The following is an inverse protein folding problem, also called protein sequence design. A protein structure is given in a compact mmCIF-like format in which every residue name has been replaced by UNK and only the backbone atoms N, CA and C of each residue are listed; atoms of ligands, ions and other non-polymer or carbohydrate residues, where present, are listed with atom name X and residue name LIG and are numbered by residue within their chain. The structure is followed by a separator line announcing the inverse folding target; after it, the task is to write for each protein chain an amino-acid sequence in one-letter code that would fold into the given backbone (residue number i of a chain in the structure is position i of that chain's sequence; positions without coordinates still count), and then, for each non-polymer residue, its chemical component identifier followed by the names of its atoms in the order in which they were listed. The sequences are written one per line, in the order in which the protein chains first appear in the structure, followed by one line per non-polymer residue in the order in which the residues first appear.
data_IF_414465866214
#
_entry.id   IF_414465866214
#
_cell.length_a   1.000
_cell.length_b   1.000
_cell.length_c   1.000
_cell.angle_alpha   90.00
_cell.angle_beta   90.00
_cell.angle_gamma   90.00
#
_symmetry.space_group_name_H-M   'P 1'
#
loop_
_entity.id
_entity.type
_entity.pdbx_description
1 polymer ?
#
# COMPACT_ATOMS: atom_id res chain seq x y z
N UNK A 1 -7.17 16.55 -11.36
CA UNK A 1 -6.95 15.99 -11.72
C UNK A 1 -6.47 14.25 -11.75
N UNK A 2 -7.24 13.52 -12.45
CA UNK A 2 -8.07 12.32 -12.07
C UNK A 2 -6.42 11.07 -11.95
N UNK A 3 -6.36 10.49 -10.78
CA UNK A 3 -5.23 9.96 -9.90
C UNK A 3 -5.43 8.17 -10.33
N UNK A 4 -5.76 7.66 -11.62
CA UNK A 4 -6.95 6.41 -11.71
C UNK A 4 -5.65 5.07 -12.41
N UNK A 5 -3.99 5.14 -11.85
CA UNK A 5 -3.06 3.88 -12.30
C UNK A 5 -2.21 3.83 -11.59
N UNK A 6 -2.18 3.70 -9.88
CA UNK A 6 -0.97 3.31 -9.22
C UNK A 6 -0.66 1.95 -9.09
N UNK A 7 -1.08 1.31 -9.72
CA UNK A 7 -0.54 -0.63 -9.40
C UNK A 7 -0.26 -1.32 -10.23
N UNK A 8 0.98 -1.45 -10.65
CA UNK A 8 1.38 -2.37 -11.81
C UNK A 8 1.09 -3.62 -11.27
N UNK A 9 0.08 -4.24 -11.69
CA UNK A 9 -0.58 -5.37 -11.62
C UNK A 9 1.18 -6.62 -12.09
N UNK A 10 1.52 -6.83 -11.07
CA UNK A 10 2.65 -8.22 -11.54
C UNK A 10 2.14 -9.37 -11.25
N UNK A 11 1.32 -9.67 -12.69
CA UNK A 11 0.70 -10.77 -13.00
C UNK A 11 1.90 -11.44 -13.99
N UNK A 12 2.63 -12.02 -12.87
CA UNK A 12 3.61 -13.61 -13.71
C UNK A 12 3.91 -14.74 -12.59
N UNK A 13 3.50 -15.74 -12.90
CA UNK A 13 4.22 -17.36 -12.98
C UNK A 13 5.75 -17.50 -12.31
N UNK A 14 5.52 -18.47 -11.28
CA UNK A 14 6.20 -19.69 -10.26
C UNK A 14 5.62 -20.87 -10.36
N UNK A 15 5.93 -20.97 -11.53
CA UNK A 15 6.36 -22.60 -11.64
C UNK A 15 7.00 -23.30 -11.75
N UNK A 16 7.60 -24.20 -10.29
CA UNK A 16 8.52 -24.55 -9.66
C UNK A 16 8.37 -25.85 -9.99
N UNK A 17 9.18 -26.73 -11.03
CA UNK A 17 9.00 -28.04 -11.02
C UNK A 17 9.58 -28.67 -9.76
N UNK A 18 9.19 -30.08 -9.45
CA UNK A 18 10.08 -30.58 -8.39
C UNK A 18 11.48 -31.70 -8.90
N UNK A 19 12.15 -32.13 -8.61
CA UNK A 19 13.34 -33.15 -8.91
C UNK A 19 13.37 -33.77 -7.31
N UNK A 20 13.17 -34.24 -7.40
CA UNK A 20 13.63 -34.94 -5.86
C UNK A 20 15.19 -35.91 -5.73
N UNK A 21 15.82 -35.59 -4.92
CA UNK A 21 16.69 -36.50 -4.66
C UNK A 21 17.31 -37.07 -3.11
N UNK A 22 17.34 -37.91 -2.91
CA UNK A 22 17.30 -38.52 -1.57
C UNK A 22 18.99 -38.95 -0.77
N UNK A 23 19.01 -38.64 0.72
CA UNK A 23 19.97 -38.94 1.63
C UNK A 23 21.38 -39.69 1.62
N UNK A 24 22.02 -38.79 2.46
CA UNK A 24 22.96 -39.14 3.41
C UNK A 24 23.65 -38.42 4.32
N UNK A 25 23.61 -38.98 5.54
CA UNK A 25 24.13 -38.03 6.35
C UNK A 25 25.64 -37.56 7.08
N UNK A 26 25.70 -36.92 7.83
CA UNK A 26 26.92 -36.94 9.09
C UNK A 26 26.45 -35.96 10.43
N UNK A 27 25.50 -35.84 10.91
CA UNK A 27 25.74 -35.06 11.83
C UNK A 27 26.86 -34.26 12.68
N UNK A 28 27.16 -33.02 12.84
CA UNK A 28 28.11 -32.45 13.69
C UNK A 28 27.38 -31.41 14.58
N UNK A 29 26.93 -31.42 15.50
CA UNK A 29 26.32 -30.58 16.45
C UNK A 29 27.27 -29.26 16.56
N UNK A 30 27.41 -28.23 15.61
CA UNK A 30 27.55 -26.90 16.25
C UNK A 30 26.20 -26.54 16.71
N UNK A 31 26.35 -25.85 18.07
CA UNK A 31 25.23 -24.79 18.40
C UNK A 31 25.02 -23.21 17.14
N UNK A 32 24.16 -23.96 16.14
CA UNK A 32 24.21 -22.77 15.27
C UNK A 32 22.69 -22.76 15.27
N UNK A 33 22.59 -21.91 16.07
CA UNK A 33 21.07 -20.83 16.58
C UNK A 33 21.33 -20.41 14.49
N UNK A 34 20.45 -20.85 13.59
CA UNK A 34 20.29 -20.78 12.35
C UNK A 34 19.25 -19.78 12.52
N UNK A 35 19.39 -18.43 12.85
CA UNK A 35 18.40 -17.01 11.84
C UNK A 35 18.15 -17.57 10.75
N UNK A 36 17.23 -18.36 10.07
CA UNK A 36 16.61 -19.17 9.03
C UNK A 36 15.24 -19.08 8.68
N UNK A 37 14.20 -18.10 8.30
CA UNK A 37 13.30 -18.13 7.91
C UNK A 37 12.99 -19.02 7.02
N UNK A 38 11.81 -20.22 7.46
CA UNK A 38 11.72 -21.62 6.85
C UNK A 38 10.91 -21.29 5.58
N UNK A 39 11.13 -22.13 4.64
CA UNK A 39 10.13 -21.58 3.43
C UNK A 39 8.85 -21.65 3.62
N UNK A 40 8.38 -21.97 4.51
CA UNK A 40 6.68 -22.01 5.06
C UNK A 40 6.76 -20.53 5.57
N UNK A 41 7.32 -20.17 6.29
CA UNK A 41 7.38 -19.12 6.87
C UNK A 41 7.72 -17.90 5.86
N UNK A 42 8.34 -17.97 4.78
CA UNK A 42 8.88 -17.18 3.47
C UNK A 42 7.02 -16.92 2.50
N UNK A 43 6.73 -18.45 2.40
CA UNK A 43 5.21 -18.37 1.99
C UNK A 43 4.18 -17.60 2.52
N UNK A 44 4.34 -17.80 3.75
CA UNK A 44 3.54 -16.97 4.75
C UNK A 44 3.42 -15.48 4.72
N UNK A 45 4.58 -15.12 4.34
CA UNK A 45 4.88 -14.01 4.69
C UNK A 45 4.85 -12.97 3.23
N UNK A 46 5.00 -13.94 2.14
CA UNK A 46 4.08 -13.27 0.79
C UNK A 46 2.71 -13.55 0.63
N UNK A 47 1.80 -14.58 1.28
CA UNK A 47 0.70 -14.44 1.07
C UNK A 47 -0.05 -13.20 1.86
N UNK A 48 0.57 -12.95 3.53
CA UNK A 48 0.56 -11.82 4.36
C UNK A 48 0.60 -10.53 3.40
N UNK A 49 1.88 -10.03 2.83
CA UNK A 49 2.35 -9.19 2.14
C UNK A 49 1.36 -9.34 0.88
N UNK A 50 0.79 -9.72 0.34
CA UNK A 50 0.35 -9.73 -0.82
C UNK A 50 -1.35 -9.08 -0.28
N UNK A 51 -1.93 -9.85 0.73
CA UNK A 51 -2.98 -9.58 1.07
C UNK A 51 -3.26 -7.74 2.04
N UNK A 52 -1.80 -7.61 2.15
CA UNK A 52 -1.66 -5.83 2.95
C UNK A 52 -1.38 -5.02 2.11
N UNK A 53 -0.76 -5.54 0.46
CA UNK A 53 -0.93 -4.88 -0.77
C UNK A 53 -2.14 -4.30 -1.63
N UNK A 54 -3.19 -5.62 -1.30
CA UNK A 54 -4.56 -5.32 -1.87
C UNK A 54 -5.44 -4.16 -1.09
N UNK A 55 -4.98 -3.92 0.20
CA UNK A 55 -5.99 -3.31 1.06
C UNK A 55 -5.18 -2.02 0.58
N UNK A 56 -3.58 -1.69 1.14
CA UNK A 56 -3.00 -0.73 0.71
C UNK A 56 -4.20 0.39 -0.97
N UNK A 57 -3.99 -0.64 -1.34
CA UNK A 57 -4.32 -0.35 -2.46
C UNK A 57 -5.74 0.26 -2.96
N UNK A 58 -6.58 -0.50 -2.21
CA UNK A 58 -8.31 0.04 -2.28
C UNK A 58 -8.03 1.33 -0.93
N UNK A 59 -7.24 1.54 -0.18
CA UNK A 59 -7.19 2.38 0.83
C UNK A 59 -6.59 3.92 -0.38
N UNK A 60 -5.91 3.29 -0.83
CA UNK A 60 -5.20 4.57 -1.86
C UNK A 60 -6.43 5.09 -2.61
N UNK A 61 -7.27 4.37 -3.76
CA UNK A 61 -8.35 4.94 -4.60
C UNK A 61 -9.12 5.46 -3.76
N UNK A 62 -9.61 5.53 -2.57
CA UNK A 62 -10.38 6.00 -1.89
C UNK A 62 -9.46 7.45 -1.57
N UNK A 63 -8.80 7.40 -0.80
CA UNK A 63 -7.54 9.12 -1.07
C UNK A 63 -7.96 9.89 -2.37
N UNK A 64 -7.61 9.21 -3.11
CA UNK A 64 -7.57 10.07 -4.11
C UNK A 64 -9.07 10.24 -4.64
N UNK A 65 -9.97 9.61 -4.35
CA UNK A 65 -11.51 9.86 -4.53
C UNK A 65 -11.07 11.53 -3.65
N UNK A 66 -11.23 11.16 -2.65
CA UNK A 66 -11.66 12.39 -1.34
C UNK A 66 -10.36 13.41 -1.31
N UNK A 67 -9.52 13.70 -1.94
CA UNK A 67 -8.22 14.47 -2.24
C UNK A 67 -8.49 15.59 -4.12
N UNK A 68 -9.59 16.04 -4.37
CA UNK A 68 -9.81 17.07 -5.34
C UNK A 68 -9.77 18.11 -4.48
N UNK A 69 -8.46 19.07 -3.81
CA UNK A 69 -8.95 20.08 -3.69
C UNK A 69 -7.46 21.19 -3.63
N UNK A 70 -7.67 22.55 -3.65
CA UNK A 70 -6.73 23.29 -3.13
C UNK A 70 -6.45 23.79 -1.92
N UNK A 71 -5.23 23.44 -1.06
CA UNK A 71 -5.00 24.16 -0.26
C UNK A 71 -5.25 25.51 0.39
N UNK A 72 -5.30 25.90 1.22
CA UNK A 72 -5.72 27.36 0.95
C UNK A 72 -7.07 27.66 0.88
N UNK A 73 -8.33 27.14 0.29
CA UNK A 73 -9.49 27.39 0.49
C UNK A 73 -10.08 27.16 1.94
N UNK A 74 -11.13 27.88 1.94
CA UNK A 74 -12.08 27.24 3.25
C UNK A 74 -12.53 25.86 3.49
N UNK A 75 -12.70 24.82 4.54
CA UNK A 75 -12.46 23.95 4.30
C UNK A 75 -14.28 23.26 4.16
N UNK A 76 -15.56 24.59 4.03
CA UNK A 76 -16.30 24.05 3.47
C UNK A 76 -16.35 24.08 1.95
N UNK A 77 -15.56 25.28 1.36
CA UNK A 77 -15.23 24.99 0.20
C UNK A 77 -14.51 23.49 -0.54
N UNK A 78 -14.34 23.03 -0.10
CA UNK A 78 -12.93 22.29 -0.20
C UNK A 78 -13.88 20.95 0.00
N UNK A 79 -15.22 21.25 0.77
CA UNK A 79 -16.12 19.65 0.32
C UNK A 79 -17.00 19.71 -0.20
N UNK A 80 -17.56 20.77 -0.72
CA UNK A 80 -18.08 21.13 -2.13
C UNK A 80 -17.48 20.27 -3.14
N UNK A 81 -15.71 21.09 -3.02
CA UNK A 81 -15.04 20.66 -4.26
C UNK A 81 -15.13 18.99 -4.38
N UNK A 82 -14.67 18.35 -3.09
CA UNK A 82 -14.95 16.76 -3.01
C UNK A 82 -15.96 16.31 -3.49
N UNK A 83 -17.41 16.55 -3.19
CA UNK A 83 -18.31 16.27 -3.37
C UNK A 83 -18.69 16.52 -4.93
N UNK A 84 -18.31 17.59 -6.02
CA UNK A 84 -18.60 17.61 -7.33
C UNK A 84 -17.25 16.57 -8.09
N UNK A 85 -16.52 16.34 -7.70
CA UNK A 85 -15.66 15.30 -7.88
C UNK A 85 -16.27 14.06 -7.70
N UNK A 86 -16.64 13.69 -6.72
CA UNK A 86 -17.54 12.08 -5.95
C UNK A 86 -18.27 11.97 -7.51
N UNK A 87 -19.41 13.03 -7.38
CA UNK A 87 -20.65 12.55 -8.07
C UNK A 87 -20.51 12.74 -9.81
N UNK A 88 -19.18 13.63 -9.83
CA UNK A 88 -18.47 13.03 -11.74
C UNK A 88 -18.17 12.08 -12.12
N UNK A 89 -17.32 11.35 -10.76
CA UNK A 89 -16.41 10.10 -11.03
C UNK A 89 -17.73 8.90 -10.32
N UNK A 90 -18.93 8.87 -9.71
CA UNK A 90 -19.41 7.70 -9.43
C UNK A 90 -21.05 8.71 -9.13
N UNK A 91 -21.81 8.92 -10.55
CA UNK A 91 -23.15 9.17 -10.40
C UNK A 91 -24.12 8.20 -9.61
N UNK A 92 -23.39 6.94 -9.38
CA UNK A 92 -24.20 6.45 -8.35
C UNK A 92 -24.52 6.29 -7.00
N UNK A 93 -23.35 7.08 -6.23
CA UNK A 93 -22.98 7.53 -4.97
C UNK A 93 -24.11 8.67 -4.73
N UNK A 94 -24.50 8.56 -3.30
CA UNK A 94 -24.82 9.40 -2.82
C UNK A 94 -24.31 10.32 -1.62
N UNK A 95 -24.04 11.74 -2.12
CA UNK A 95 -22.93 12.71 -1.35
C UNK A 95 -24.02 13.43 -0.33
N UNK A 96 -23.78 13.81 0.82
CA UNK A 96 -24.38 14.65 1.68
C UNK A 96 -23.53 15.61 2.07
N UNK A 97 -23.56 17.34 2.14
CA UNK A 97 -22.57 17.89 2.93
C UNK A 97 -23.42 18.97 3.98
N UNK A 98 -22.62 19.04 4.97
CA UNK A 98 -22.78 19.66 5.95
C UNK A 98 -21.78 20.63 6.45
N UNK A 99 -21.41 22.03 5.97
CA UNK A 99 -20.64 22.67 6.24
C UNK A 99 -19.06 21.60 6.04
N UNK A 100 -18.16 21.46 6.70
CA UNK A 100 -17.03 20.91 6.44
C UNK A 100 -16.63 19.16 6.75
N UNK A 101 -18.35 18.68 7.30
CA UNK A 101 -18.39 17.20 7.38
C UNK A 101 -19.18 16.35 5.86
N UNK A 102 -18.84 15.92 5.09
CA UNK A 102 -19.39 15.29 4.50
C UNK A 102 -19.62 13.75 4.62
N UNK A 103 -20.52 12.86 3.62
CA UNK A 103 -21.50 11.38 4.00
C UNK A 103 -21.05 11.19 2.30
N UNK A 104 -20.43 9.90 2.11
CA UNK A 104 -20.78 9.46 1.13
C UNK A 104 -20.92 7.79 0.68
N UNK A 105 -22.25 7.77 0.29
CA UNK A 105 -22.84 6.12 0.51
C UNK A 105 -22.54 5.97 -1.09
N UNK A 106 -21.61 4.53 -1.41
CA UNK A 106 -21.79 3.71 -2.39
C UNK A 106 -23.33 3.06 -2.48
N UNK A 107 -23.75 2.57 -1.66
CA UNK A 107 -24.87 1.79 -1.62
C UNK A 107 -24.14 0.41 -1.47
N UNK A 108 -25.47 -0.70 -1.81
CA UNK A 108 -24.61 -2.45 -1.72
C UNK A 108 -24.19 -2.49 -2.89
N UNK A 109 -23.38 -3.32 -3.29
CA UNK A 109 -22.65 -4.13 -4.37
C UNK A 109 -23.35 -4.04 -5.33
N UNK A 110 -24.99 -4.78 -5.36
CA UNK A 110 -25.76 -4.92 -6.49
C UNK A 110 -25.90 -3.56 -7.03
N UNK A 111 -26.02 -2.44 -6.55
CA UNK A 111 -25.92 -1.28 -7.01
C UNK A 111 -24.97 -1.06 -8.23
N UNK A 112 -24.12 -1.52 -8.26
CA UNK A 112 -23.01 -1.30 -9.83
C UNK A 112 -22.18 0.11 -9.43
N UNK A 113 -22.11 0.33 -8.14
CA UNK A 113 -21.08 1.66 -8.55
C UNK A 113 -19.49 1.98 -8.80
N UNK A 114 -19.56 1.97 -9.94
CA UNK A 114 -18.08 1.34 -10.47
C UNK A 114 -16.80 2.93 -10.33
N UNK A 115 -16.05 2.43 -10.30
CA UNK A 115 -14.54 3.83 -10.20
C UNK A 115 -13.61 2.69 -10.19
N UNK A 116 -12.50 3.25 -11.74
CA UNK A 116 -11.37 2.59 -12.10
C UNK A 116 -11.47 0.63 -12.34
N UNK A 117 -12.70 0.26 -12.76
CA UNK A 117 -13.12 -1.23 -12.57
C UNK A 117 -12.95 -2.12 -11.33
N UNK A 118 -13.37 -1.32 -10.54
CA UNK A 118 -13.68 -1.70 -9.18
C UNK A 118 -15.07 -1.41 -8.96
N UNK A 119 -16.13 -2.01 -8.34
CA UNK A 119 -17.23 -1.82 -7.69
C UNK A 119 -17.35 -1.69 -7.18
N UNK A 120 -17.73 -0.31 -5.98
CA UNK A 120 -17.99 -0.14 -4.73
C UNK A 120 -18.75 0.17 -3.91
N UNK A 121 -19.24 -0.16 -2.62
CA UNK A 121 -20.34 -0.15 -1.92
C UNK A 121 -19.87 0.41 -0.32
N UNK A 122 -20.81 0.87 0.46
CA UNK A 122 -20.46 1.30 1.76
C UNK A 122 -20.41 2.59 1.80
N UNK A 123 -19.83 3.23 3.24
CA UNK A 123 -20.09 4.56 3.66
C UNK A 123 -19.07 5.28 4.19
N UNK A 124 -17.96 6.11 3.35
CA UNK A 124 -17.26 6.73 4.15
C UNK A 124 -17.90 8.47 4.54
N UNK A 125 -17.73 8.42 5.48
CA UNK A 125 -18.06 9.79 6.72
C UNK A 125 -16.63 10.61 6.33
N UNK A 126 -16.73 12.03 6.00
CA UNK A 126 -15.05 12.65 5.88
C UNK A 126 -15.73 13.98 7.38
N UNK A 127 -14.64 13.89 7.59
CA UNK A 127 -14.33 14.95 8.70
C UNK A 127 -13.23 16.06 8.29
N UNK A 128 -13.29 17.53 7.65
CA UNK A 128 -12.65 18.24 7.13
C UNK A 128 -12.24 19.30 8.06
N UNK A 129 -10.42 19.60 8.84
CA UNK A 129 -10.37 20.86 9.02
C UNK A 129 -9.63 21.16 8.52
N UNK A 130 -8.89 22.33 8.86
CA UNK A 130 -7.32 22.79 8.21
C UNK A 130 -7.40 24.23 8.36
N UNK A 131 -6.55 24.72 7.76
CA UNK A 131 -5.95 26.62 7.44
C UNK A 131 -5.26 27.00 6.17
N UNK A 132 -4.27 27.73 6.10
CA UNK A 132 -4.29 28.30 4.99
C UNK A 132 -3.14 27.36 4.50
N UNK A 133 -2.12 26.78 5.26
CA UNK A 133 -0.64 25.78 5.19
C UNK A 133 -1.26 24.59 5.31
N UNK A 134 -2.41 24.08 5.93
CA UNK A 134 -2.63 22.73 5.75
C UNK A 134 -4.35 22.01 5.82
N UNK A 135 -4.44 20.77 5.07
CA UNK A 135 -6.06 20.79 5.58
C UNK A 135 -5.52 18.72 6.31
N UNK A 136 -6.70 18.92 7.10
CA UNK A 136 -6.93 17.21 7.64
C UNK A 136 -8.27 16.89 7.26
N UNK A 137 -8.08 15.58 6.62
CA UNK A 137 -9.36 14.88 6.36
C UNK A 137 -9.66 13.59 7.02
N UNK A 138 -10.18 13.45 8.36
CA UNK A 138 -10.22 12.22 9.03
C UNK A 138 -11.97 11.75 8.18
N UNK A 139 -11.37 10.48 7.84
CA UNK A 139 -11.97 9.29 7.28
C UNK A 139 -12.51 8.13 8.39
N UNK A 140 -14.22 8.11 8.41
CA UNK A 140 -14.81 6.96 8.86
C UNK A 140 -15.54 5.82 8.10
N UNK A 141 -14.68 4.68 8.33
CA UNK A 141 -15.42 3.66 6.98
C UNK A 141 -16.29 3.06 7.76
N UNK A 142 -17.53 2.42 7.11
CA UNK A 142 -18.21 1.68 7.70
C UNK A 142 -18.67 0.65 6.64
N UNK A 143 -18.21 -0.46 6.69
CA UNK A 143 -18.58 -1.66 5.21
C UNK A 143 -18.11 -1.56 4.50
N UNK A 144 -17.28 -0.55 4.32
CA UNK A 144 -16.73 -0.30 2.62
C UNK A 144 -15.79 -0.94 1.64
N UNK A 145 -16.18 -1.73 0.83
CA UNK A 145 -15.73 -2.38 0.22
C UNK A 145 -15.68 -1.95 -1.29
N UNK A 146 -14.58 -2.63 -2.20
CA UNK A 146 -14.60 -3.13 -3.44
C UNK A 146 -14.86 -4.07 -4.29
N UNK A 147 -15.50 -5.33 -3.20
CA UNK A 147 -15.91 -6.41 -3.75
C UNK A 147 -14.74 -7.41 -3.20
N UNK A 148 -13.90 -7.59 -3.16
CA UNK A 148 -12.93 -8.06 -2.71
C UNK A 148 -11.97 -7.80 -1.19
N UNK A 149 -12.01 -6.67 -1.04
CA UNK A 149 -11.54 -6.44 0.31
C UNK A 149 -12.78 -5.28 1.16
N UNK A 150 -13.30 -5.74 2.16
CA UNK A 150 -14.30 -4.54 3.34
C UNK A 150 -13.06 -3.95 4.60
N UNK A 151 -13.59 -2.49 4.52
CA UNK A 151 -13.10 -1.67 5.50
C UNK A 151 -13.61 -1.55 6.58
N UNK A 152 -13.26 -1.29 7.62
CA UNK A 152 -14.02 -0.24 8.68
C UNK A 152 -13.11 -0.29 9.72
N UNK A 153 -13.29 1.27 10.50
CA UNK A 153 -12.62 1.84 10.84
C UNK A 153 -11.67 3.48 10.55
N UNK A 154 -11.07 4.08 10.83
CA UNK A 154 -10.66 5.53 10.97
C UNK A 154 -9.28 5.40 9.72
N UNK A 155 -9.24 6.75 9.45
CA UNK A 155 -8.11 7.35 8.51
C UNK A 155 -8.06 8.42 9.02
N UNK A 156 -6.64 9.25 9.07
CA UNK A 156 -6.52 10.58 8.74
C UNK A 156 -5.69 10.74 7.85
N UNK A 157 -5.85 11.95 7.22
CA UNK A 157 -4.97 12.36 6.25
C UNK A 157 -4.14 14.14 6.41
N UNK A 158 -3.03 14.28 6.96
CA UNK A 158 -3.00 15.61 6.97
C UNK A 158 -2.31 16.29 5.86
N UNK A 159 -2.81 16.76 4.84
CA UNK A 159 -2.22 17.57 3.48
C UNK A 159 -1.23 18.93 3.92
N UNK A 160 -0.54 18.83 3.64
CA UNK A 160 0.73 20.04 2.81
C UNK A 160 0.64 20.22 1.77
N UNK A 161 1.60 21.51 1.03
CA UNK A 161 1.76 21.40 -0.03
C UNK A 161 2.78 20.68 -0.44
N UNK A 162 3.31 19.75 0.08
CA UNK A 162 4.90 19.21 -0.06
C UNK A 162 4.92 17.88 0.15
N UNK A 163 3.72 17.35 1.07
CA UNK A 163 3.60 16.48 1.89
C UNK A 163 2.03 15.69 2.00
N UNK A 164 2.32 14.54 2.57
CA UNK A 164 1.12 14.18 3.14
C UNK A 164 1.58 13.14 4.50
N UNK A 165 1.11 13.49 5.41
CA UNK A 165 0.66 12.29 6.61
C UNK A 165 -0.49 11.20 6.84
N UNK A 166 0.01 9.90 6.39
CA UNK A 166 -1.43 9.17 6.65
C UNK A 166 -1.42 8.70 7.94
N UNK A 167 -2.08 8.25 9.11
CA UNK A 167 -2.27 7.66 9.97
C UNK A 167 -3.41 6.67 9.76
N UNK A 168 -3.54 5.56 10.07
CA UNK A 168 -5.22 4.71 10.22
C UNK A 168 -4.93 3.76 10.67
N UNK A 169 -6.16 3.10 11.62
CA UNK A 169 -6.42 2.25 12.64
C UNK A 169 -8.25 1.22 11.94
N UNK A 170 -7.31 0.38 11.15
CA UNK A 170 -8.96 0.27 11.01
C UNK A 170 -8.52 -1.49 10.57
N UNK A 171 -10.08 -2.08 11.02
CA UNK A 171 -10.13 -3.62 10.42
C UNK A 171 -10.24 -3.75 8.99
N UNK A 172 -9.85 -4.82 8.42
CA UNK A 172 -10.12 -5.05 7.25
C UNK A 172 -10.71 -6.80 6.89
N UNK A 173 -11.67 -7.03 5.99
CA UNK A 173 -11.80 -8.70 5.59
C UNK A 173 -11.89 -9.02 4.35
N UNK A 174 -11.63 -10.16 3.69
CA UNK A 174 -11.46 -10.53 2.64
C UNK A 174 -12.77 -11.92 3.18
N UNK A 175 -13.25 -12.60 1.92
CA UNK A 175 -13.74 -13.73 2.04
C UNK A 175 -13.30 -14.90 3.18
N UNK A 176 -11.82 -15.13 3.24
CA UNK A 176 -11.03 -15.67 4.10
C UNK A 176 -10.43 -15.43 5.44
N UNK A 177 -10.99 -13.86 5.40
CA UNK A 177 -9.98 -13.41 6.53
C UNK A 177 -10.44 -12.30 7.18
N UNK A 178 -10.22 -11.98 8.36
CA UNK A 178 -10.59 -10.35 9.08
C UNK A 178 -9.09 -10.08 9.39
N UNK A 179 -8.71 -8.59 9.63
CA UNK A 179 -7.63 -8.75 10.03
C UNK A 179 -7.56 -7.03 10.69
N UNK A 180 -7.33 -6.44 11.92
CA UNK A 180 -7.03 -5.28 12.57
C UNK A 180 -4.94 -5.20 11.98
N UNK A 181 -5.43 -3.61 11.81
CA UNK A 181 -3.72 -2.94 11.77
C UNK A 181 -4.11 -1.52 11.90
N UNK A 182 -2.73 -0.88 11.78
CA UNK A 182 -2.52 0.56 12.04
C UNK A 182 -1.60 0.40 11.25
N UNK A 183 -1.04 1.97 10.36
CA UNK A 183 -0.78 2.64 9.64
C UNK A 183 0.25 4.06 10.03
N UNK A 184 1.78 4.48 9.91
CA UNK A 184 1.89 5.54 10.16
C UNK A 184 2.73 6.06 9.19
N UNK A 185 2.51 7.10 8.02
CA UNK A 185 2.94 7.25 6.56
C UNK A 185 3.53 8.71 6.67
N UNK A 186 4.62 9.21 5.92
CA UNK A 186 4.69 10.14 5.51
C UNK A 186 4.86 9.95 4.17
N UNK A 187 4.17 10.91 3.31
CA UNK A 187 4.79 10.55 1.65
C UNK A 187 4.89 12.19 1.76
N UNK A 188 6.09 11.93 0.54
CA UNK A 188 6.88 13.34 0.04
C UNK A 188 7.04 13.88 -1.41
N UNK A 189 6.87 14.28 -2.12
CA UNK A 189 6.82 14.64 -3.30
C UNK A 189 8.52 14.65 -3.57
N UNK A 190 9.07 14.11 -4.64
CA UNK A 190 10.10 14.18 -5.13
C UNK A 190 10.61 15.14 -5.77
N UNK A 191 9.76 15.47 -6.59
CA UNK A 191 9.56 16.82 -7.25
C UNK A 191 8.57 17.97 -7.16
N UNK A 192 8.76 18.58 -6.58
CA UNK A 192 7.15 19.49 -5.97
C UNK A 192 6.76 20.25 -7.34
N UNK A 193 7.52 20.47 -8.27
CA UNK A 193 7.36 20.97 -9.13
C UNK A 193 6.54 20.64 -10.15
N UNK A 194 6.75 18.66 -10.44
CA UNK A 194 6.18 17.91 -11.06
C UNK A 194 5.12 17.41 -10.04
N UNK A 195 4.87 17.60 -8.86
CA UNK A 195 4.12 17.00 -8.32
C UNK A 195 4.27 15.66 -8.39
N UNK A 196 2.69 14.87 -8.12
CA UNK A 196 3.39 13.27 -7.97
C UNK A 196 3.96 12.58 -9.27
N UNK A 197 3.51 13.45 -10.40
CA UNK A 197 4.41 12.72 -11.49
C UNK A 197 5.05 12.85 -11.26
N UNK A 198 6.49 13.82 -10.96
CA UNK A 198 8.25 13.58 -10.06
C UNK A 198 8.12 12.07 -9.24
N UNK A 199 6.99 11.85 -8.78
CA UNK A 199 7.09 11.19 -7.81
C UNK A 199 7.41 10.86 -6.56
N UNK A 200 7.64 9.77 -5.60
CA UNK A 200 7.05 10.00 -4.26
C UNK A 200 7.92 9.52 -3.19
N UNK A 201 8.53 10.00 -2.51
CA UNK A 201 9.13 9.20 -1.20
C UNK A 201 8.34 8.53 -0.18
N UNK A 202 8.36 7.73 0.72
CA UNK A 202 7.62 7.17 1.72
C UNK A 202 8.33 6.59 2.53
N UNK A 203 7.93 7.13 3.88
CA UNK A 203 8.72 6.45 4.95
C UNK A 203 7.35 6.55 6.25
N UNK A 204 7.42 5.72 7.04
CA UNK A 204 6.67 4.71 8.35
C UNK A 204 6.66 3.67 8.46
N UNK A 205 5.35 2.91 9.15
CA UNK A 205 5.19 1.79 9.60
C UNK A 205 3.70 1.17 9.00
N UNK A 206 3.91 -0.18 8.98
CA UNK A 206 2.34 -0.73 9.22
C UNK A 206 2.79 -1.59 10.31
N UNK A 207 1.46 -1.86 10.99
CA UNK A 207 1.40 -2.59 11.68
C UNK A 207 0.12 -4.03 11.41
N UNK A 208 0.22 -5.10 11.83
CA UNK A 208 -1.38 -5.89 11.98
C UNK A 208 -1.14 -6.76 12.58
N UNK A 209 -2.44 -7.67 12.92
CA UNK A 209 -2.32 -9.28 13.65
C UNK A 209 -3.06 -10.03 13.09
N UNK A 210 -2.18 -10.97 12.46
CA UNK A 210 -2.63 -12.29 11.55
C UNK A 210 -2.95 -13.41 12.73
N UNK A 211 -3.04 -14.45 11.68
CA UNK A 211 -3.34 -15.83 12.23
C UNK A 211 -2.04 -16.21 13.10
N UNK A 212 -1.05 -15.80 12.71
CA UNK A 212 0.32 -16.35 12.94
C UNK A 212 0.74 -15.38 14.21
N UNK A 213 0.04 -13.87 14.48
CA UNK A 213 0.49 -13.25 15.72
C UNK A 213 1.20 -11.69 14.49
N UNK A 214 1.74 -11.19 15.22
CA UNK A 214 2.10 -9.62 14.72
C UNK A 214 2.86 -9.55 13.42
N UNK A 215 2.82 -8.95 12.56
CA UNK A 215 3.28 -8.27 11.69
C UNK A 215 3.50 -6.60 12.13
N UNK A 216 4.82 -6.41 11.48
CA UNK A 216 5.62 -5.31 11.06
C UNK A 216 5.99 -5.11 9.53
N UNK A 217 5.29 -3.57 8.92
CA UNK A 217 6.45 -3.61 7.46
C UNK A 217 6.60 -2.20 7.54
N UNK A 218 8.08 -2.23 8.34
CA UNK A 218 8.60 -0.83 8.26
C UNK A 218 9.44 -0.57 6.65
N UNK A 219 8.62 0.80 6.29
CA UNK A 219 8.77 1.11 5.17
C UNK A 219 9.58 2.80 5.09
N UNK A 220 11.08 2.36 4.88
CA UNK A 220 12.37 3.53 4.96
C UNK A 220 12.83 4.31 3.32
N UNK A 221 12.77 5.47 3.30
CA UNK A 221 12.59 6.32 2.09
C UNK A 221 12.06 5.41 0.54
N UNK A 222 11.46 4.78 0.75
CA UNK A 222 10.97 4.01 -0.62
C UNK A 222 10.47 5.11 -1.42
N UNK A 223 11.05 4.92 -2.82
CA UNK A 223 10.80 6.29 -4.13
C UNK A 223 10.46 5.44 -5.05
N UNK A 224 9.21 6.34 -4.90
CA UNK A 224 8.52 5.25 -6.56
C UNK A 224 8.06 6.69 -7.52
N UNK A 225 7.91 6.51 -8.36
CA UNK A 225 7.86 7.04 -10.05
C UNK A 225 7.06 5.87 -10.75
N UNK A 226 5.90 6.82 -11.26
CA UNK A 226 5.05 6.54 -12.55
C UNK A 226 5.72 6.06 -13.39
N UNK A 227 6.89 6.12 -14.24
CA UNK A 227 7.68 5.59 -15.18
C UNK A 227 8.76 4.32 -14.78
N UNK A 228 8.54 4.03 -13.69
CA UNK A 228 9.70 3.01 -13.34
C UNK A 228 8.65 1.64 -12.74
N UNK A 229 9.16 0.36 -13.04
CA UNK A 229 8.33 -0.83 -12.76
C UNK A 229 8.47 -0.97 -11.08
N UNK A 230 9.00 -0.60 -10.63
CA UNK A 230 9.41 -1.18 -9.45
C UNK A 230 10.42 0.41 -8.59
N UNK A 231 9.93 0.26 -6.81
CA UNK A 231 10.73 1.40 -5.99
C UNK A 231 11.99 1.74 -6.65
N UNK A 232 12.32 3.24 -7.10
CA UNK A 232 14.16 3.19 -7.70
C UNK A 232 15.22 3.30 -6.64
N UNK A 233 14.50 3.09 -4.94
CA UNK A 233 15.36 3.77 -3.91
C UNK A 233 14.60 3.05 -2.67
N UNK A 234 15.18 2.66 -1.89
CA UNK A 234 14.78 2.85 -0.32
C UNK A 234 14.44 1.24 0.19
N UNK A 235 13.80 0.98 1.29
CA UNK A 235 13.73 -0.27 1.57
C UNK A 235 12.38 -0.61 2.38
N UNK A 236 12.18 -1.97 2.13
CA UNK A 236 11.10 -2.40 2.75
C UNK A 236 11.66 -3.44 3.88
N UNK A 237 11.31 -3.57 5.29
CA UNK A 237 11.47 -4.54 6.42
C UNK A 237 10.15 -5.09 6.85
N UNK A 238 10.03 -6.12 6.62
CA UNK A 238 9.07 -7.41 7.46
C UNK A 238 9.38 -7.65 8.47
N UNK A 239 8.79 -7.84 9.30
CA UNK A 239 9.12 -8.25 10.93
C UNK A 239 7.90 -9.75 10.81
N UNK A 240 8.19 -10.55 10.54
CA UNK A 240 7.54 -11.40 11.01
C UNK A 240 7.27 -11.91 12.42
N UNK A 241 6.16 -12.66 13.00
CA UNK A 241 5.65 -12.75 14.48
C UNK A 241 6.84 -13.60 15.34
N UNK A 242 7.85 -14.15 14.93
CA UNK A 242 9.06 -15.04 15.41
C UNK A 242 9.82 -13.96 15.66
N UNK A 243 9.57 -13.17 15.23
CA UNK A 243 11.23 -11.99 14.96
C UNK A 243 11.63 -12.10 14.22
N UNK A 244 11.81 -12.45 13.19
CA UNK A 244 12.59 -12.98 11.95
C UNK A 244 12.20 -11.86 10.96
N UNK A 245 13.14 -11.13 10.30
CA UNK A 245 12.78 -10.30 9.28
C UNK A 245 13.30 -10.42 7.95
N UNK A 246 12.53 -10.17 6.91
CA UNK A 246 13.09 -9.89 5.68
C UNK A 246 13.23 -8.80 4.86
N UNK A 247 13.84 -8.12 4.23
CA UNK A 247 13.96 -6.49 3.94
C UNK A 247 14.27 -6.61 1.92
N UNK A 248 13.47 -6.27 1.73
CA UNK A 248 13.70 -5.56 0.18
C UNK A 248 13.66 -4.15 0.16
N UNK A 249 15.20 -3.86 -0.83
CA UNK A 249 15.85 -2.59 -1.27
C UNK A 249 16.03 -2.25 -2.12
N UNK A 250 16.07 -1.25 -2.83
CA UNK A 250 16.21 -1.04 -4.09
C UNK A 250 17.03 0.03 -4.47
N UNK A 251 17.84 0.19 -5.52
CA UNK A 251 18.38 0.78 -5.91
C UNK A 251 18.58 1.78 -7.17
N UNK A 252 18.13 2.88 -8.09
CA UNK A 252 18.48 2.66 -9.00
C UNK A 252 20.46 2.45 -9.65
N UNK A 253 20.89 1.89 -10.49
CA UNK A 253 22.05 1.74 -10.57
C UNK A 253 22.68 2.55 -11.99
N UNK A 254 21.20 2.27 -13.02
CA UNK A 254 21.53 3.55 -14.01
C UNK A 254 19.70 3.77 -14.26
N UNK A 255 20.02 4.81 -15.67
CA UNK A 255 18.70 4.73 -16.53
C UNK A 255 17.46 4.29 -16.35
N UNK A 256 17.90 2.84 -16.95
CA UNK A 256 16.77 1.98 -16.90
C UNK A 256 17.00 0.88 -16.18
N UNK A 257 17.70 1.15 -15.88
CA UNK A 257 17.54 -0.24 -14.15
C UNK A 257 17.49 0.38 -13.24
N UNK A 258 17.21 -0.73 -12.74
CA UNK A 258 17.01 -1.10 -10.56
C UNK A 258 17.37 -1.81 -9.88
N UNK A 259 18.38 -2.22 -9.16
CA UNK A 259 18.90 -3.19 -8.01
C UNK A 259 18.01 -3.47 -7.59
N UNK A 260 17.40 -4.54 -7.47
CA UNK A 260 16.37 -4.98 -5.78
C UNK A 260 17.06 -6.35 -5.48
N UNK A 261 17.61 -5.80 -4.12
CA UNK A 261 17.94 -7.31 -3.41
C UNK A 261 17.17 -7.51 -1.83
N UNK A 262 17.12 -9.25 -2.21
CA UNK A 262 16.16 -9.68 -1.20
C UNK A 262 16.70 -10.35 -0.48
N UNK A 263 17.03 -9.58 1.19
CA UNK A 263 17.40 -10.35 1.91
C UNK A 263 16.59 -11.00 2.94
N UNK A 264 17.44 -12.18 3.88
CA UNK A 264 16.36 -12.98 4.63
C UNK A 264 17.69 -13.49 5.78
N UNK A 265 17.91 -12.74 6.76
CA UNK A 265 19.25 -13.48 7.57
C UNK A 265 20.43 -12.76 6.86
N UNK A 266 21.37 -14.27 6.71
CA UNK A 266 22.62 -13.79 5.94
C UNK A 266 22.74 -14.05 4.73
N UNK A 267 21.13 -14.34 4.24
CA UNK A 267 21.25 -14.70 2.55
C UNK A 267 20.28 -13.64 1.92
N UNK A 268 21.29 -13.58 0.55
CA UNK A 268 20.76 -12.52 -0.31
C UNK A 268 20.47 -13.06 -1.53
N UNK A 269 19.70 -12.30 -2.21
CA UNK A 269 19.89 -12.33 -3.60
C UNK A 269 19.31 -11.16 -4.24
N UNK A 270 19.57 -10.86 -5.50
CA UNK A 270 19.85 -9.86 -6.35
C UNK A 270 19.46 -9.70 -7.87
N UNK A 271 18.20 -9.11 -7.91
CA UNK A 271 17.67 -8.84 -9.37
C UNK A 271 17.78 -7.51 -9.81
N UNK A 272 18.17 -7.25 -10.90
CA UNK A 272 18.00 -6.20 -11.93
C UNK A 272 17.03 -5.96 -12.63
N UNK A 273 16.34 -4.84 -12.97
CA UNK A 273 14.92 -4.91 -13.54
C UNK A 273 14.66 -3.55 -14.00
N UNK A 274 14.49 -4.06 -15.34
CA UNK A 274 14.70 -2.76 -16.91
C UNK A 274 13.82 -2.15 -16.22
N UNK A 275 13.47 -0.72 -16.90
CA UNK A 275 12.31 -0.06 -17.65
C UNK A 275 11.12 -0.69 -17.72
N UNK A 276 11.70 -1.82 -19.05
CA UNK A 276 10.45 -2.53 -19.50
C UNK A 276 10.00 -3.20 -18.68
N UNK A 277 10.16 -3.80 -17.48
CA UNK A 277 9.39 -4.80 -16.02
C UNK A 277 10.82 -6.04 -15.93
N UNK A 278 11.61 -6.38 -17.27
CA UNK A 278 12.41 -7.47 -17.35
C UNK A 278 13.27 -7.71 -15.85
N UNK A 279 13.37 -8.75 -15.80
CA UNK A 279 14.06 -9.24 -14.28
C UNK A 279 15.25 -10.00 -14.48
N UNK A 280 16.29 -9.92 -14.34
CA UNK A 280 17.61 -10.60 -14.64
C UNK A 280 17.68 -10.95 -12.92
N UNK A 281 18.57 -12.10 -12.92
CA UNK A 281 19.02 -12.96 -11.89
C UNK A 281 20.22 -12.72 -11.20
N UNK A 282 21.12 -11.94 -10.58
CA UNK A 282 22.38 -11.59 -10.58
C UNK A 282 23.25 -12.65 -9.35
N UNK A 283 22.40 -13.47 -9.09
CA UNK A 283 22.83 -14.88 -7.94
C UNK A 283 22.94 -15.67 -8.47
N UNK A 284 24.23 -15.69 -9.85
CA UNK A 284 25.10 -16.88 -9.79
C UNK A 284 26.60 -16.54 -9.54
N UNK A 285 27.37 -16.77 -8.30
CA UNK A 285 28.28 -17.09 -8.31
C UNK A 285 28.43 -17.64 -7.06
#
# INVERSE_FOLDING_TARGET
MAYSAWIPQVRSVLRVSSGALALAGVTLLSSACFDRVSNAELREALVELVADGQVMAFENEIVELTTSFTIGDGVAAVAEEIRAFVESQLPCSTVTVEGAHLELDFGELGDACEYNGHTFAGVIELDLTGDADSITVDHMFTGVTNGEVTLDGAKQVVWTTKSRAIATDYAWKTDERAVEGTSERVQTLLDPDAGVRGGIEINGARQWTGESGDWELSIDGVEIRWMDPIPQAGQYTLTIPRGNQLSLSFTRIDEDTIEAVIAVGARTRVFHVNSAGGVSDESAG
#
